data_IF_545687374159
#
_entry.id   IF_545687374159
#
_cell.length_a   1.000
_cell.length_b   1.000
_cell.length_c   1.000
_cell.angle_alpha   90.00
_cell.angle_beta   90.00
_cell.angle_gamma   90.00
#
_symmetry.space_group_name_H-M   'P 1'
#
loop_
_entity.id
_entity.type
_entity.pdbx_description
1 polymer ?
#
# COMPACT_ATOMS: atom_id res chain seq x y z
N UNK A 1 3.85 -2.12 -7.19
CA UNK A 1 4.73 -3.14 -8.09
C UNK A 1 3.55 -2.95 -9.31
N UNK A 2 3.09 -2.14 -10.04
CA UNK A 2 1.72 -2.01 -10.52
C UNK A 2 1.92 -2.23 -12.01
N UNK A 3 3.13 -1.99 -12.48
CA UNK A 3 3.40 -1.41 -13.84
C UNK A 3 5.16 -1.71 -14.20
N UNK A 4 5.94 -2.07 -13.08
CA UNK A 4 7.36 -2.20 -13.00
C UNK A 4 8.27 -4.15 -12.72
N UNK A 5 8.60 -4.15 -13.66
CA UNK A 5 9.26 -5.13 -13.89
C UNK A 5 9.62 -5.72 -11.84
N UNK A 6 9.21 -7.02 -11.64
CA UNK A 6 9.36 -7.25 -9.83
C UNK A 6 10.94 -6.98 -9.60
N UNK A 7 11.42 -6.25 -9.04
CA UNK A 7 12.20 -6.26 -8.35
C UNK A 7 12.76 -7.95 -7.47
N UNK A 8 13.80 -8.38 -7.49
CA UNK A 8 13.97 -9.02 -6.56
C UNK A 8 14.10 -8.49 -4.89
N UNK A 9 13.77 -9.44 -3.99
CA UNK A 9 13.68 -9.24 -2.67
C UNK A 9 15.54 -9.18 -2.43
N UNK A 10 15.80 -8.42 -1.21
CA UNK A 10 16.69 -8.27 -0.77
C UNK A 10 17.43 -10.04 -0.22
N UNK A 11 16.73 -10.62 0.25
CA UNK A 11 16.67 -11.67 0.72
C UNK A 11 17.68 -12.56 -0.28
N UNK A 12 17.30 -12.67 -1.91
CA UNK A 12 17.90 -13.06 -2.69
C UNK A 12 19.33 -12.56 -3.28
N UNK A 13 19.83 -11.30 -2.51
CA UNK A 13 20.95 -10.82 -3.11
C UNK A 13 21.70 -11.02 -2.11
N UNK A 14 21.21 -10.95 -0.93
CA UNK A 14 21.94 -10.66 0.48
C UNK A 14 22.56 -11.85 1.16
N UNK A 15 22.88 -12.89 0.16
CA UNK A 15 23.91 -13.90 0.34
C UNK A 15 23.96 -14.60 2.09
N UNK A 16 22.91 -14.97 2.55
CA UNK A 16 22.56 -15.46 3.60
C UNK A 16 22.37 -14.73 4.74
N UNK A 17 22.74 -13.54 4.57
CA UNK A 17 22.75 -12.36 6.00
C UNK A 17 21.00 -11.28 5.74
N UNK A 18 20.56 -12.07 4.93
CA UNK A 18 18.70 -11.47 5.10
C UNK A 18 18.11 -12.39 5.58
N UNK A 19 17.44 -11.56 6.47
CA UNK A 19 15.94 -12.11 7.06
C UNK A 19 14.60 -11.66 6.03
N UNK A 20 14.17 -12.66 5.58
CA UNK A 20 12.78 -12.27 4.44
C UNK A 20 11.47 -12.57 5.58
N UNK A 21 10.53 -11.33 6.09
CA UNK A 21 9.73 -11.14 6.65
C UNK A 21 8.32 -10.95 5.63
N UNK A 22 7.31 -11.85 5.77
CA UNK A 22 6.18 -11.45 4.79
C UNK A 22 4.46 -11.91 5.87
N UNK A 23 3.77 -10.97 5.42
CA UNK A 23 2.23 -11.16 6.27
C UNK A 23 1.35 -11.46 5.02
N UNK A 24 0.43 -12.46 5.19
CA UNK A 24 -0.88 -12.71 4.00
C UNK A 24 -1.83 -12.21 4.67
N UNK A 25 -1.81 -11.20 5.93
CA UNK A 25 -3.17 -9.72 6.06
C UNK A 25 -3.03 -8.85 5.28
N UNK A 26 -2.40 -8.41 4.38
CA UNK A 26 -2.03 -7.33 4.10
C UNK A 26 -2.56 -7.82 1.96
N UNK A 27 -2.27 -8.80 1.86
CA UNK A 27 -2.61 -9.56 0.83
C UNK A 27 -4.00 -10.45 0.75
N UNK A 28 -4.30 -10.96 1.90
CA UNK A 28 -5.94 -11.43 1.72
C UNK A 28 -6.83 -11.08 2.78
N UNK A 29 -6.69 -10.93 4.04
CA UNK A 29 -7.72 -10.23 4.90
C UNK A 29 -7.34 -10.01 6.16
N UNK A 30 -7.30 -8.64 6.19
CA UNK A 30 -6.80 -8.15 7.53
C UNK A 30 -7.25 -9.09 8.96
N UNK A 31 -8.05 -9.91 8.94
CA UNK A 31 -8.55 -10.61 10.06
C UNK A 31 -7.56 -11.87 9.63
N UNK A 32 -6.50 -12.41 8.33
CA UNK A 32 -5.89 -13.39 8.48
C UNK A 32 -4.52 -12.88 9.80
N UNK A 33 -4.08 -13.32 10.54
CA UNK A 33 -3.01 -12.89 11.69
C UNK A 33 -2.09 -14.17 11.49
N UNK A 34 -1.45 -14.28 9.75
CA UNK A 34 -0.63 -15.19 9.77
C UNK A 34 0.52 -14.39 9.12
N UNK A 35 1.78 -14.60 9.41
CA UNK A 35 3.28 -13.81 8.95
C UNK A 35 4.14 -15.04 8.97
N UNK A 36 4.71 -15.42 8.18
CA UNK A 36 6.34 -16.09 8.03
C UNK A 36 7.75 -15.13 7.72
N UNK A 37 8.27 -16.09 8.55
CA UNK A 37 10.12 -15.68 7.34
C UNK A 37 10.36 -16.76 7.38
N UNK A 38 11.47 -16.28 6.60
CA UNK A 38 12.42 -17.03 5.68
C UNK A 38 13.83 -16.86 6.31
N UNK A 39 14.61 -18.00 7.40
CA UNK A 39 15.72 -17.96 7.53
C UNK A 39 17.16 -18.22 6.83
N UNK A 40 18.40 -17.99 7.20
CA UNK A 40 19.23 -18.81 6.97
C UNK A 40 19.91 -19.85 7.47
N UNK A 41 20.42 -21.22 7.15
CA UNK A 41 20.54 -22.00 7.63
C UNK A 41 20.52 -21.91 9.14
N UNK A 42 21.81 -21.36 9.32
CA UNK A 42 22.61 -21.11 11.20
C UNK A 42 21.18 -20.49 11.93
N UNK A 43 20.65 -19.67 11.34
CA UNK A 43 19.22 -19.04 12.08
C UNK A 43 17.98 -20.12 12.28
N UNK A 44 17.78 -21.44 11.34
CA UNK A 44 16.67 -22.19 11.06
C UNK A 44 17.38 -23.28 12.33
N UNK A 45 18.45 -23.58 12.23
CA UNK A 45 19.13 -24.23 13.43
C UNK A 45 18.92 -23.82 14.63
N UNK A 46 19.52 -22.35 15.26
CA UNK A 46 19.12 -21.99 16.72
C UNK A 46 17.76 -21.70 16.70
N UNK A 47 16.55 -21.39 15.74
CA UNK A 47 15.21 -21.23 15.72
C UNK A 47 14.58 -22.78 16.39
N UNK A 48 15.26 -23.70 15.78
CA UNK A 48 14.98 -25.06 15.74
C UNK A 48 14.91 -25.57 17.14
N UNK A 49 15.94 -25.32 17.92
CA UNK A 49 16.55 -25.50 18.78
C UNK A 49 15.87 -24.92 20.52
N UNK A 50 14.96 -23.74 19.77
CA UNK A 50 14.78 -22.60 21.21
C UNK A 50 13.08 -22.97 20.53
N UNK A 51 12.58 -23.42 19.63
CA UNK A 51 11.14 -23.05 19.04
C UNK A 51 10.16 -23.56 20.17
N UNK A 52 10.55 -24.71 21.13
CA UNK A 52 9.33 -24.80 22.16
C UNK A 52 9.74 -23.89 23.37
N UNK A 53 10.03 -22.70 23.05
CA UNK A 53 10.27 -21.75 24.05
C UNK A 53 8.88 -20.35 23.48
N UNK A 54 8.51 -20.48 22.78
CA UNK A 54 7.37 -19.65 22.19
C UNK A 54 6.35 -20.74 22.04
N UNK A 55 5.35 -20.13 21.94
CA UNK A 55 4.04 -20.21 21.80
C UNK A 55 3.68 -20.02 20.62
N UNK A 56 3.11 -21.06 19.70
CA UNK A 56 2.44 -20.89 18.36
C UNK A 56 1.11 -20.00 18.59
N UNK A 57 1.66 -18.98 17.58
CA UNK A 57 0.00 -17.88 17.75
C UNK A 57 -0.41 -17.96 16.67
N UNK A 58 -0.19 -18.94 15.33
CA UNK A 58 -0.84 -18.80 14.39
C UNK A 58 -1.94 -20.17 14.36
N UNK A 59 -3.38 -19.99 14.28
CA UNK A 59 -4.10 -21.29 14.33
C UNK A 59 -3.73 -22.50 12.91
N UNK A 60 -3.92 -23.48 13.13
CA UNK A 60 -3.35 -24.83 12.46
C UNK A 60 -4.59 -24.90 11.39
N UNK A 61 -5.57 -24.49 11.95
CA UNK A 61 -6.91 -24.25 10.70
C UNK A 61 -6.79 -23.34 9.79
N UNK A 62 -6.36 -22.30 10.15
CA UNK A 62 -6.12 -21.34 9.26
C UNK A 62 -5.00 -21.43 8.40
N UNK A 63 -3.87 -22.24 8.89
CA UNK A 63 -2.54 -22.67 7.90
C UNK A 63 -3.15 -23.39 7.10
N UNK A 64 -3.74 -24.60 7.20
CA UNK A 64 -4.26 -25.62 6.74
C UNK A 64 -5.06 -24.98 5.61
N UNK A 65 -6.27 -24.25 5.73
CA UNK A 65 -6.80 -23.38 4.78
C UNK A 65 -6.05 -22.53 4.03
N UNK A 66 -5.07 -22.20 4.42
CA UNK A 66 -4.22 -21.14 3.61
C UNK A 66 -3.58 -21.74 2.46
N UNK A 67 -2.36 -22.69 3.34
CA UNK A 67 -2.03 -23.90 2.01
C UNK A 67 -2.65 -24.36 1.10
N UNK A 68 -3.76 -24.69 1.27
CA UNK A 68 -5.16 -25.23 -0.14
C UNK A 68 -5.50 -24.21 -0.70
N UNK A 69 -5.75 -22.70 -0.38
CA UNK A 69 -5.66 -21.82 -0.58
C UNK A 69 -4.82 -21.29 -1.86
N UNK A 70 -3.61 -21.72 -1.82
CA UNK A 70 -2.02 -21.29 -2.43
C UNK A 70 -2.13 -22.10 -3.41
N UNK A 71 -2.12 -23.66 -3.11
CA UNK A 71 -2.08 -24.76 -3.82
C UNK A 71 -3.19 -24.94 -5.35
N UNK A 72 -4.10 -24.28 -5.01
CA UNK A 72 -4.92 -24.17 -5.75
C UNK A 72 -5.04 -23.18 -6.82
N UNK A 73 -4.16 -21.74 -6.52
CA UNK A 73 -3.54 -20.74 -7.67
C UNK A 73 -4.53 -19.69 -6.87
N UNK A 74 -5.11 -19.66 -6.25
CA UNK A 74 -5.86 -18.64 -5.62
C UNK A 74 -5.50 -17.35 -5.34
N UNK A 75 -4.81 -17.44 -4.54
CA UNK A 75 -3.42 -16.28 -4.17
C UNK A 75 -2.97 -15.65 -5.15
N UNK A 76 -2.70 -15.99 -6.15
CA UNK A 76 -2.55 -15.67 -7.58
C UNK A 76 -3.33 -14.49 -8.14
N UNK A 77 -4.86 -15.41 -8.24
CA UNK A 77 -5.74 -14.67 -9.05
C UNK A 77 -6.28 -13.59 -8.00
N UNK A 78 -6.60 -13.96 -6.91
CA UNK A 78 -6.88 -12.62 -5.94
C UNK A 78 -5.88 -11.19 -6.12
N UNK A 79 -4.83 -11.62 -5.87
CA UNK A 79 -3.56 -10.27 -5.74
C UNK A 79 -3.93 -9.83 -7.49
N UNK A 80 -4.00 -10.37 -8.67
CA UNK A 80 -4.32 -9.65 -9.87
C UNK A 80 -5.53 -9.11 -9.65
N UNK A 81 -6.58 -9.71 -9.07
CA UNK A 81 -7.80 -9.08 -9.24
C UNK A 81 -7.55 -7.29 -8.36
N UNK A 82 -7.07 -7.73 -6.69
CA UNK A 82 -6.84 -6.74 -6.32
C UNK A 82 -5.90 -5.46 -7.07
N UNK A 83 -5.00 -6.04 -7.54
CA UNK A 83 -3.71 -4.94 -8.95
C UNK A 83 -5.10 -4.40 -9.72
N UNK A 84 -5.45 -5.05 -10.54
CA UNK A 84 -6.86 -4.53 -11.33
C UNK A 84 -7.84 -3.43 -10.82
N UNK A 85 -8.03 -3.38 -9.66
CA UNK A 85 -8.94 -3.05 -8.97
C UNK A 85 -8.40 -1.53 -8.40
N UNK A 86 -7.26 -1.67 -7.80
CA UNK A 86 -6.39 -0.51 -7.14
C UNK A 86 -6.18 0.60 -8.46
N UNK A 87 -5.44 -0.30 -9.28
CA UNK A 87 -4.54 0.34 -10.58
C UNK A 87 -5.80 0.84 -11.31
N UNK A 88 -6.77 0.77 -11.43
CA UNK A 88 -7.97 1.64 -12.35
C UNK A 88 -8.55 2.65 -11.57
N UNK A 89 -8.21 2.39 -9.92
CA UNK A 89 -8.99 3.41 -9.41
C UNK A 89 -8.12 4.31 -9.54
N UNK A 90 -7.18 4.09 -8.49
CA UNK A 90 -5.94 5.21 -8.70
C UNK A 90 -5.58 6.07 -10.77
N UNK A 91 -5.70 5.36 -11.45
CA UNK A 91 -5.93 6.23 -12.88
C UNK A 91 -7.28 6.99 -13.18
N UNK A 92 -8.30 6.29 -12.45
CA UNK A 92 -9.44 7.02 -12.64
C UNK A 92 -9.18 8.75 -11.31
N UNK A 93 -8.74 8.57 -10.40
CA UNK A 93 -9.15 9.91 -9.55
C UNK A 93 -7.96 10.62 -9.82
N UNK A 94 -6.50 10.00 -10.52
CA UNK A 94 -5.72 10.86 -11.25
C UNK A 94 -6.16 11.63 -12.21
N UNK A 95 -7.49 11.35 -13.14
CA UNK A 95 -8.21 11.39 -14.27
C UNK A 95 -8.36 12.93 -13.74
N UNK A 96 -9.73 12.84 -12.68
CA UNK A 96 -9.98 13.45 -11.99
C UNK A 96 -9.45 14.90 -11.43
N UNK A 97 -8.67 14.45 -11.04
CA UNK A 97 -7.67 15.40 -9.97
C UNK A 97 -6.72 16.63 -11.45
N UNK A 98 -6.10 15.64 -12.53
CA UNK A 98 -5.82 16.58 -13.67
C UNK A 98 -7.10 17.78 -14.17
N UNK A 99 -7.80 17.30 -14.19
CA UNK A 99 -9.18 17.99 -14.88
C UNK A 99 -9.83 19.51 -13.65
N UNK A 100 -9.53 18.81 -12.12
CA UNK A 100 -9.86 19.93 -11.25
C UNK A 100 -8.44 20.92 -11.22
N UNK A 101 -7.25 20.43 -11.34
CA UNK A 101 -5.80 20.93 -10.37
C UNK A 101 -5.40 21.24 -12.27
N UNK A 102 -5.51 22.17 -13.10
CA UNK A 102 -4.88 21.37 -14.90
C UNK A 102 -3.31 22.54 -14.87
N UNK A 103 -3.39 23.62 -13.66
CA UNK A 103 -1.90 23.67 -13.19
C UNK A 103 -1.07 22.65 -12.27
N UNK A 104 -1.54 22.10 -11.38
CA UNK A 104 -0.89 21.19 -10.82
C UNK A 104 -0.08 20.40 -11.24
N UNK A 105 1.22 19.89 -10.61
CA UNK A 105 1.95 18.98 -10.89
C UNK A 105 1.30 17.79 -10.20
N UNK A 106 0.69 16.64 -11.06
CA UNK A 106 0.46 15.70 -10.65
C UNK A 106 0.93 13.91 -11.28
N UNK A 107 1.66 13.35 -10.38
CA UNK A 107 1.86 12.31 -11.11
C UNK A 107 1.52 11.05 -9.94
N UNK A 108 1.62 9.69 -10.74
CA UNK A 108 1.55 8.37 -10.09
C UNK A 108 2.36 8.04 -9.50
N UNK A 109 2.60 7.35 -7.99
CA UNK A 109 3.91 6.69 -7.70
C UNK A 109 4.50 5.78 -8.76
N UNK A 110 5.76 5.44 -9.15
CA UNK A 110 5.66 4.13 -9.97
C UNK A 110 5.76 2.92 -9.05
N UNK A 111 6.32 2.83 -7.54
CA UNK A 111 6.35 1.90 -6.91
C UNK A 111 4.91 1.40 -5.66
N UNK A 112 4.08 2.74 -5.42
CA UNK A 112 2.53 2.71 -4.78
C UNK A 112 1.66 3.11 -5.94
N UNK A 113 0.69 2.81 -5.14
CA UNK A 113 -0.66 3.28 -6.37
C UNK A 113 -0.91 4.71 -5.69
N UNK A 114 -0.58 5.11 -5.09
CA UNK A 114 -0.14 6.47 -4.75
C UNK A 114 -0.28 7.86 -5.27
N UNK A 115 -0.80 8.95 -5.50
CA UNK A 115 -0.86 10.13 -6.39
C UNK A 115 -0.06 11.00 -5.49
N UNK A 116 0.83 11.61 -6.30
CA UNK A 116 1.56 12.83 -5.66
C UNK A 116 1.38 14.10 -6.39
N UNK A 117 1.29 14.88 -6.00
CA UNK A 117 0.12 16.21 -6.20
C UNK A 117 1.32 17.43 -5.88
N UNK A 118 1.39 18.32 -6.07
CA UNK A 118 2.03 19.80 -6.01
C UNK A 118 1.39 20.42 -7.10
N UNK A 119 1.14 21.53 -5.71
CA UNK A 119 0.26 22.90 -6.11
C UNK A 119 0.22 23.77 -5.55
N UNK A 120 -0.08 24.89 -5.90
CA UNK A 120 0.07 26.76 -5.09
C UNK A 120 -0.74 26.64 -4.15
N UNK A 121 -0.43 26.97 -3.18
CA UNK A 121 -1.35 27.14 -1.66
C UNK A 121 -0.93 27.99 -0.74
N UNK A 122 -1.52 28.89 -0.08
CA UNK A 122 -1.19 29.98 0.46
C UNK A 122 -2.58 29.85 2.08
N UNK A 123 -2.79 28.77 1.91
CA UNK A 123 -4.15 28.79 3.45
C UNK A 123 -3.16 28.16 4.30
N UNK A 124 -3.53 28.15 5.50
CA UNK A 124 -3.53 27.26 6.57
C UNK A 124 -4.06 25.58 6.51
N UNK A 125 -2.48 24.76 6.83
CA UNK A 125 -2.91 23.51 6.49
C UNK A 125 -3.82 23.43 7.43
N UNK A 126 -4.17 23.44 8.17
CA UNK A 126 -5.52 23.25 9.70
C UNK A 126 -6.93 23.12 8.67
N UNK A 127 -7.03 23.42 7.29
CA UNK A 127 -7.91 23.48 6.19
C UNK A 127 -8.66 22.25 6.09
N UNK A 128 -7.32 21.11 5.71
CA UNK A 128 -7.68 19.66 5.76
C UNK A 128 -8.15 19.65 6.82
N UNK A 129 -7.44 19.19 8.27
CA UNK A 129 -8.68 18.31 9.23
C UNK A 129 -9.89 19.28 9.42
N UNK A 130 -10.18 20.43 9.44
CA UNK A 130 -11.66 21.62 9.32
C UNK A 130 -12.49 20.93 8.20
N UNK A 131 -12.11 19.76 7.13
CA UNK A 131 -12.36 18.96 6.23
C UNK A 131 -12.71 17.91 5.74
N UNK A 132 -12.29 17.53 6.96
CA UNK A 132 -11.92 15.73 7.39
C UNK A 132 -11.19 15.40 6.28
N UNK A 133 -10.08 16.17 6.07
CA UNK A 133 -9.59 15.50 4.68
C UNK A 133 -8.29 14.87 5.73
N UNK A 134 -7.95 13.53 5.54
CA UNK A 134 -7.05 13.09 5.81
C UNK A 134 -5.57 13.03 4.76
N UNK A 135 -4.90 13.45 4.74
CA UNK A 135 -4.38 13.25 3.51
C UNK A 135 -1.97 13.34 4.24
N UNK A 136 -1.16 12.94 3.77
CA UNK A 136 -0.04 13.19 3.98
C UNK A 136 0.74 14.25 3.05
N UNK A 137 1.12 14.78 3.48
CA UNK A 137 1.92 16.07 3.40
C UNK A 137 3.39 16.13 3.33
N UNK A 138 3.91 15.59 2.31
CA UNK A 138 5.50 16.18 1.88
C UNK A 138 6.24 16.94 2.35
N UNK A 139 6.03 17.84 1.51
CA UNK A 139 6.28 19.00 1.64
C UNK A 139 5.46 20.05 1.24
N UNK A 140 6.08 21.47 2.42
CA UNK A 140 5.23 22.60 2.09
C UNK A 140 6.74 23.75 1.82
N UNK A 141 6.50 24.56 1.09
CA UNK A 141 7.65 25.47 0.76
C UNK A 141 7.05 26.72 -0.36
N UNK A 142 7.60 27.95 -0.49
CA UNK A 142 7.22 28.80 -1.30
C UNK A 142 6.20 29.08 -1.90
N UNK A 143 5.19 28.93 -0.82
CA UNK A 143 3.59 28.70 -1.62
C UNK A 143 3.46 27.52 -2.05
N UNK A 144 3.94 26.59 -2.11
CA UNK A 144 3.53 25.05 -2.91
C UNK A 144 3.44 24.38 -1.78
N UNK A 145 2.01 23.08 -2.04
CA UNK A 145 2.50 21.98 -0.79
C UNK A 145 2.36 20.97 -1.86
N UNK A 146 2.94 19.81 -1.87
CA UNK A 146 3.16 18.36 -2.26
C UNK A 146 2.10 17.81 -1.35
N UNK A 147 1.39 16.86 -1.55
CA UNK A 147 0.51 16.06 -1.04
C UNK A 147 0.90 14.57 -1.95
N UNK A 148 0.50 13.74 -0.59
CA UNK A 148 0.41 12.13 -0.82
C UNK A 148 -0.89 11.56 -0.77
N UNK A 149 -1.67 11.14 -1.83
CA UNK A 149 -3.03 10.73 -1.53
C UNK A 149 -3.20 9.23 -2.46
N UNK A 150 -3.78 8.53 -1.18
CA UNK A 150 -4.04 6.98 -1.44
C UNK A 150 -5.90 6.69 -1.78
N UNK A 151 -6.10 6.59 -3.23
CA UNK A 151 -7.50 6.84 -2.96
C UNK A 151 -7.96 5.13 -2.69
N UNK A 152 -7.15 4.50 -2.44
CA UNK A 152 -7.51 2.89 -1.98
C UNK A 152 -8.84 2.74 -0.80
N UNK A 153 -8.85 3.76 -0.08
CA UNK A 153 -9.84 3.97 1.11
C UNK A 153 -11.33 4.61 0.84
N UNK A 154 -11.33 5.52 -0.68
CA UNK A 154 -12.11 5.63 -0.92
C UNK A 154 -13.08 5.15 -1.80
N UNK A 155 -14.60 4.81 -1.65
CA UNK A 155 -15.55 4.09 -2.61
C UNK A 155 -15.44 4.48 -4.11
N UNK A 156 -15.70 4.15 -4.71
CA UNK A 156 -15.70 4.18 -6.21
C UNK A 156 -16.53 5.24 -7.15
N UNK A 157 -17.26 5.14 -6.49
CA UNK A 157 -18.57 5.87 -6.83
C UNK A 157 -18.02 7.45 -5.64
N UNK A 158 -17.02 7.64 -4.88
CA UNK A 158 -16.89 8.76 -4.36
C UNK A 158 -15.66 9.24 -4.57
N UNK A 159 -14.95 8.96 -5.60
CA UNK A 159 -13.82 9.51 -6.08
C UNK A 159 -13.89 11.08 -6.68
N UNK A 160 -14.97 11.29 -7.66
CA UNK A 160 -15.43 12.62 -7.96
C UNK A 160 -15.62 13.65 -7.23
N UNK A 161 -16.40 13.25 -5.74
CA UNK A 161 -16.53 14.41 -4.94
C UNK A 161 -15.42 14.31 -3.76
N UNK A 162 -14.79 13.60 -3.63
CA UNK A 162 -13.48 13.38 -3.14
C UNK A 162 -12.44 14.53 -3.75
N UNK A 163 -12.18 14.06 -5.04
CA UNK A 163 -12.10 15.81 -5.93
C UNK A 163 -12.17 16.72 -5.74
N UNK A 164 -13.73 16.97 -5.29
CA UNK A 164 -14.28 18.53 -5.33
C UNK A 164 -14.05 18.76 -3.93
N UNK A 165 -14.03 17.73 -2.57
CA UNK A 165 -13.72 18.16 -1.16
C UNK A 165 -12.24 18.98 -1.44
N UNK A 166 -11.29 17.98 -1.51
CA UNK A 166 -9.67 18.54 -1.68
C UNK A 166 -9.33 19.97 -2.87
N UNK A 167 -10.45 20.21 -3.88
CA UNK A 167 -10.36 21.28 -4.70
C UNK A 167 -10.82 22.62 -4.12
N UNK A 168 -11.84 22.49 -2.87
CA UNK A 168 -12.63 23.48 -2.45
C UNK A 168 -11.60 23.91 -1.02
N UNK A 169 -11.09 22.48 -0.37
CA UNK A 169 -9.86 22.90 0.34
C UNK A 169 -8.94 23.78 -0.11
N UNK A 170 -8.27 23.35 -1.34
CA UNK A 170 -7.12 24.13 -1.88
C UNK A 170 -7.00 25.59 -2.42
N UNK A 171 -8.25 25.54 -3.22
CA UNK A 171 -8.58 27.18 -3.86
C UNK A 171 -9.27 28.06 -2.56
#
# INVERSE_FOLDING_TARGET
>A
MYNVKPTPALFTLGHGNVIYIGSFSALLLPGIRISFMILNDELTEIYNQNKFKFAQTASKTEQIALCQYIRDGHINSQTRKIRRLYSSKTKDFYSILKNKFPKADIKISENTLQIIMTVKFNKDIKIFEKNNISLFIEKYENGYITIVLSPSGIPTSKLENAGEILKNAIE
#
